data_IF_987994034583
#
_entry.id   IF_987994034583
#
_cell.length_a   1.000
_cell.length_b   1.000
_cell.length_c   1.000
_cell.angle_alpha   90.00
_cell.angle_beta   90.00
_cell.angle_gamma   90.00
#
_symmetry.space_group_name_H-M   'P 1'
#
loop_
_entity.id
_entity.type
_entity.pdbx_description
1 polymer ?
#
# COMPACT_ATOMS: atom_id res chain seq x y z
N UNK A 1 -5.37 15.01 7.29
CA UNK A 1 -6.49 13.91 5.93
C UNK A 1 -5.13 12.52 6.37
N UNK A 2 -5.74 11.79 6.50
CA UNK A 2 -5.49 10.17 7.02
C UNK A 2 -6.14 9.46 5.47
N UNK A 3 -4.66 8.74 4.87
CA UNK A 3 -5.20 7.72 4.05
C UNK A 3 -5.04 5.95 4.41
N UNK A 4 -5.53 4.84 4.25
CA UNK A 4 -5.47 3.54 4.75
C UNK A 4 -5.28 2.84 3.57
N UNK A 5 -4.84 2.07 3.65
CA UNK A 5 -4.69 0.80 2.25
C UNK A 5 -3.55 -0.56 2.62
N UNK A 6 -4.20 -1.77 2.21
CA UNK A 6 -3.48 -3.01 2.33
C UNK A 6 -2.23 -3.22 0.85
N UNK A 7 -2.47 -1.99 -0.12
CA UNK A 7 -1.49 -1.76 -1.22
C UNK A 7 -1.38 -0.19 -1.05
N UNK A 8 -0.20 -0.33 -1.82
CA UNK A 8 0.22 1.45 -2.45
C UNK A 8 0.52 1.44 -3.51
N UNK A 9 0.41 0.97 -4.81
CA UNK A 9 1.00 0.94 -6.24
C UNK A 9 1.26 2.53 -6.68
N UNK A 10 2.28 2.22 -7.07
CA UNK A 10 3.02 3.71 -7.62
C UNK A 10 2.28 4.28 -9.03
N UNK A 11 0.96 3.90 -9.37
CA UNK A 11 0.33 4.56 -9.95
C UNK A 11 -0.91 5.66 -9.41
N UNK A 12 -1.10 5.08 -8.03
CA UNK A 12 -1.83 5.99 -7.65
C UNK A 12 -1.28 6.56 -6.44
N UNK A 13 0.34 7.43 -6.57
CA UNK A 13 0.87 8.22 -5.89
C UNK A 13 0.59 9.78 -6.24
N UNK A 14 0.71 9.64 -7.37
CA UNK A 14 0.43 11.21 -7.78
C UNK A 14 -0.58 11.88 -7.88
N UNK A 15 -2.04 10.96 -8.36
CA UNK A 15 -2.84 11.67 -7.50
C UNK A 15 -3.11 11.39 -6.22
N UNK A 16 -2.88 10.50 -4.98
CA UNK A 16 -2.72 10.74 -3.92
C UNK A 16 -2.06 12.12 -3.37
N UNK A 17 -0.78 12.82 -3.68
CA UNK A 17 -0.11 13.75 -3.52
C UNK A 17 -1.34 15.33 -3.71
N UNK A 18 -2.01 15.06 -4.75
CA UNK A 18 -2.82 16.39 -5.05
C UNK A 18 -3.94 15.97 -3.64
N UNK A 19 -4.24 15.97 -2.64
CA UNK A 19 -4.74 15.85 -1.56
C UNK A 19 -4.11 15.70 -0.01
N UNK A 20 -2.77 15.13 -0.25
CA UNK A 20 -1.92 15.11 0.79
C UNK A 20 -1.12 16.37 1.36
N UNK A 21 -0.65 16.51 2.77
CA UNK A 21 -0.22 17.55 3.31
C UNK A 21 1.73 17.32 2.61
N UNK A 22 2.25 18.41 2.66
CA UNK A 22 3.21 18.22 2.31
C UNK A 22 4.83 17.69 3.44
N UNK A 23 3.96 17.61 4.63
CA UNK A 23 4.26 16.98 5.92
C UNK A 23 3.76 15.53 6.16
N UNK A 24 2.96 15.13 5.26
CA UNK A 24 2.82 13.62 5.25
C UNK A 24 3.81 12.74 5.76
N UNK A 25 3.19 12.00 6.94
CA UNK A 25 4.49 10.99 7.00
C UNK A 25 4.11 9.24 6.28
N UNK A 26 4.34 8.69 5.79
CA UNK A 26 4.05 7.44 5.54
C UNK A 26 4.66 6.21 6.41
N UNK A 27 3.77 5.74 6.71
CA UNK A 27 4.04 4.02 7.57
C UNK A 27 3.59 3.05 6.85
N UNK A 28 4.29 2.15 6.92
CA UNK A 28 4.55 0.69 6.03
C UNK A 28 4.57 -0.61 7.34
N UNK A 29 3.78 -1.35 7.13
CA UNK A 29 4.11 -2.44 7.99
C UNK A 29 4.01 -3.39 7.12
N UNK A 30 5.14 -4.34 7.35
CA UNK A 30 5.57 -6.03 6.80
C UNK A 30 6.51 -5.00 5.46
N UNK A 31 6.37 -5.52 4.38
CA UNK A 31 7.15 -5.38 2.87
C UNK A 31 6.77 -3.96 2.32
N UNK A 32 7.74 -3.50 2.08
CA UNK A 32 7.62 -2.13 1.03
C UNK A 32 6.84 -2.63 -0.65
N UNK A 33 7.31 -3.87 -0.88
CA UNK A 33 6.91 -4.31 -2.05
C UNK A 33 4.69 -4.61 -2.01
N UNK A 34 4.42 -5.26 -3.19
CA UNK A 34 3.39 -6.14 -2.79
C UNK A 34 3.24 -7.20 -2.26
N UNK A 35 2.86 -7.44 -1.09
CA UNK A 35 2.44 -8.76 -0.49
C UNK A 35 1.51 -9.19 0.29
N UNK A 36 1.07 -10.47 -0.20
CA UNK A 36 -0.05 -10.99 0.61
C UNK A 36 -0.10 -11.06 1.73
N UNK A 37 -1.23 -11.34 2.79
CA UNK A 37 -1.06 -11.80 3.77
C UNK A 37 -0.41 -12.89 4.32
N UNK A 38 0.37 -13.13 5.05
CA UNK A 38 1.29 -14.73 5.47
C UNK A 38 0.59 -15.39 6.18
N UNK A 39 -0.43 -15.27 6.87
CA UNK A 39 -1.40 -16.14 7.48
C UNK A 39 -2.22 -16.97 6.52
N UNK A 40 -2.17 -16.37 5.23
CA UNK A 40 -3.31 -17.05 4.39
C UNK A 40 -2.40 -18.43 3.48
N UNK A 41 -3.02 -19.48 3.16
CA UNK A 41 -2.59 -20.19 2.33
C UNK A 41 -2.59 -19.96 1.28
N UNK A 42 -1.84 -20.03 0.21
CA UNK A 42 -2.49 -19.73 -1.27
C UNK A 42 -2.08 -20.63 -2.40
N UNK A 43 -3.01 -21.26 -3.01
CA UNK A 43 -2.59 -22.39 -4.13
C UNK A 43 -3.04 -22.07 -5.19
N UNK A 44 -2.38 -22.42 -6.17
CA UNK A 44 -2.00 -22.22 -7.32
C UNK A 44 -2.43 -23.57 -8.10
N UNK A 45 -3.29 -23.43 -9.53
CA UNK A 45 -4.12 -24.52 -10.53
C UNK A 45 -3.69 -23.96 -12.04
N UNK A 46 -3.44 -24.74 -12.49
CA UNK A 46 -2.97 -24.52 -13.50
C UNK A 46 -4.46 -24.48 -14.54
#
# INVERSE_FOLDING_TARGET
MVMFSATWPATVHRLAQEYMDPNLVKVVIGSEDLAANHDVMQIVED
#
